data_IF_561104061995
#
_entry.id   IF_561104061995
#
_cell.length_a   1.000
_cell.length_b   1.000
_cell.length_c   1.000
_cell.angle_alpha   90.00
_cell.angle_beta   90.00
_cell.angle_gamma   90.00
#
_symmetry.space_group_name_H-M   'P 1'
#
loop_
_entity.id
_entity.type
_entity.pdbx_description
1 polymer ?
#
# COMPACT_ATOMS: atom_id res chain seq x y z
N UNK A 1 6.93 21.84 12.35
CA UNK A 1 6.37 20.84 11.72
C UNK A 1 6.06 19.81 12.70
N UNK A 2 4.76 20.07 13.57
CA UNK A 2 4.11 18.94 14.09
C UNK A 2 4.59 17.59 13.86
N UNK A 3 4.59 16.43 14.95
CA UNK A 3 5.04 15.30 14.24
C UNK A 3 3.82 14.45 14.57
N UNK A 4 2.26 14.79 14.72
CA UNK A 4 0.92 14.39 14.67
C UNK A 4 0.76 14.06 13.64
N UNK A 5 0.33 12.76 13.66
CA UNK A 5 -0.73 12.36 12.47
C UNK A 5 -0.01 12.19 10.59
N UNK A 6 1.20 11.52 11.03
CA UNK A 6 1.51 10.94 9.61
C UNK A 6 0.51 9.31 9.66
N UNK A 7 -0.49 9.63 8.88
CA UNK A 7 -1.10 8.40 8.88
C UNK A 7 -0.47 7.23 7.71
N UNK A 8 -0.06 6.46 7.72
CA UNK A 8 1.21 5.13 6.91
C UNK A 8 -0.10 5.06 5.78
N UNK A 9 -1.23 5.66 5.50
CA UNK A 9 -2.21 5.46 4.52
C UNK A 9 -1.76 6.30 3.79
N UNK A 10 -1.24 7.16 3.90
CA UNK A 10 -1.00 8.96 3.19
C UNK A 10 0.26 8.18 3.01
N UNK A 11 0.75 8.36 3.54
CA UNK A 11 2.65 8.13 2.83
C UNK A 11 2.61 6.93 1.71
N UNK A 12 1.91 5.53 1.98
CA UNK A 12 1.71 4.27 1.12
C UNK A 12 0.79 4.46 -0.01
N UNK A 13 -0.42 5.50 -0.20
CA UNK A 13 -1.27 5.82 -0.94
C UNK A 13 -0.31 6.08 -2.45
N UNK A 14 0.63 6.66 -2.45
CA UNK A 14 1.44 7.43 -3.41
C UNK A 14 2.51 6.11 -3.82
N UNK A 15 2.41 5.00 -3.51
CA UNK A 15 3.24 3.88 -3.88
C UNK A 15 2.59 2.76 -5.02
N UNK A 16 3.28 3.02 -6.02
CA UNK A 16 2.62 1.97 -7.10
C UNK A 16 2.63 1.03 -6.32
N UNK A 17 2.15 -0.26 -7.52
CA UNK A 17 2.19 -1.51 -6.59
C UNK A 17 3.40 -2.53 -6.97
N UNK A 18 4.49 -1.67 -8.15
CA UNK A 18 5.33 -2.65 -8.22
C UNK A 18 6.72 -2.35 -7.01
N UNK A 19 6.19 -0.53 -6.56
CA UNK A 19 7.38 -0.33 -5.32
C UNK A 19 6.76 -1.25 -4.10
N UNK A 20 5.51 -1.70 -3.73
CA UNK A 20 5.13 -2.11 -2.62
C UNK A 20 5.50 -3.92 -2.92
N UNK A 21 5.37 -4.41 -4.09
CA UNK A 21 6.29 -5.47 -4.49
C UNK A 21 7.74 -5.50 -3.89
N UNK A 22 8.34 -4.89 -4.43
CA UNK A 22 9.76 -4.79 -3.60
C UNK A 22 9.83 -4.48 -2.46
N UNK A 23 9.20 -3.37 -1.42
CA UNK A 23 8.97 -3.99 -0.14
C UNK A 23 8.14 -4.70 0.54
N UNK A 24 7.59 -5.54 -0.15
CA UNK A 24 7.21 -7.14 0.30
C UNK A 24 8.12 -8.18 0.25
N UNK A 25 9.23 -7.95 -1.05
CA UNK A 25 10.54 -8.56 -1.16
C UNK A 25 11.69 -9.12 0.21
N UNK A 26 11.89 -7.26 0.40
CA UNK A 26 12.75 -6.92 1.37
C UNK A 26 12.35 -7.15 2.83
N UNK A 27 11.12 -7.07 2.94
CA UNK A 27 10.50 -7.59 4.39
C UNK A 27 10.92 -8.72 5.35
N UNK A 28 11.84 -8.34 6.45
CA UNK A 28 12.27 -9.67 7.09
C UNK A 28 11.23 -10.24 7.43
N UNK A 29 9.88 -9.70 7.86
CA UNK A 29 8.88 -10.42 8.99
C UNK A 29 7.87 -10.41 8.32
N UNK A 30 7.20 -11.27 8.70
CA UNK A 30 5.53 -12.10 8.40
C UNK A 30 4.55 -10.79 8.74
N UNK A 31 4.74 -10.05 9.74
CA UNK A 31 3.83 -8.72 9.84
C UNK A 31 4.19 -7.72 8.61
N UNK A 32 5.60 -7.48 8.81
CA UNK A 32 6.03 -6.42 7.59
C UNK A 32 5.30 -6.75 5.55
N UNK A 33 5.77 -8.09 5.75
CA UNK A 33 4.76 -8.99 4.56
C UNK A 33 3.74 -8.93 4.32
N UNK A 34 2.65 -9.34 5.19
CA UNK A 34 1.45 -8.96 5.57
C UNK A 34 0.77 -7.82 5.04
N UNK A 35 1.49 -6.51 5.75
CA UNK A 35 1.29 -5.25 5.68
C UNK A 35 1.12 -4.65 4.44
N UNK A 36 2.65 -4.76 3.55
CA UNK A 36 2.62 -4.73 1.95
C UNK A 36 1.63 -5.59 0.93
N UNK A 37 1.17 -6.69 1.15
CA UNK A 37 0.23 -6.90 0.62
C UNK A 37 -1.05 -6.73 0.57
N UNK A 38 -1.28 -5.85 2.31
CA UNK A 38 -3.07 -5.50 2.03
C UNK A 38 -2.89 -4.35 1.16
N UNK A 39 -1.87 -3.06 1.58
CA UNK A 39 -1.49 -2.23 0.52
C UNK A 39 -1.91 -2.58 -0.59
N UNK A 40 -1.25 -3.28 -1.40
CA UNK A 40 -1.38 -3.92 -2.78
C UNK A 40 -2.57 -4.34 -2.98
N UNK A 41 -3.26 -4.40 -2.08
CA UNK A 41 -5.00 -5.77 -2.62
C UNK A 41 -5.71 -3.81 -2.27
N UNK A 42 -5.24 -2.99 -1.65
CA UNK A 42 -6.07 -1.78 -1.43
C UNK A 42 -6.33 -1.22 -2.51
N UNK A 43 -4.89 -0.96 -3.36
CA UNK A 43 -4.69 -0.42 -4.36
C UNK A 43 -5.49 -0.73 -5.63
N UNK A 44 -5.12 -2.21 -5.69
CA UNK A 44 -5.97 -2.95 -6.82
C UNK A 44 -7.32 -2.91 -6.83
N UNK A 45 -7.80 -2.71 -5.48
CA UNK A 45 -9.53 -2.46 -5.36
C UNK A 45 -10.00 -1.18 -5.58
N UNK A 46 -9.22 -0.34 -5.93
CA UNK A 46 -9.47 0.61 -6.27
C UNK A 46 -9.53 1.48 -7.51
N UNK A 47 -8.37 0.56 -8.68
CA UNK A 47 -8.18 0.50 -9.94
C UNK A 47 -9.33 -0.36 -10.11
N UNK A 48 -9.92 -0.90 -9.47
CA UNK A 48 -10.99 -1.97 -10.21
C UNK A 48 -11.98 -1.18 -10.37
N UNK A 49 -12.62 -0.66 -9.16
CA UNK A 49 -13.66 0.46 -9.07
C UNK A 49 -13.65 1.33 -9.87
N UNK A 50 -12.72 1.80 -10.01
CA UNK A 50 -12.61 3.11 -11.23
C UNK A 50 -13.05 2.36 -12.78
N UNK A 51 -12.92 1.33 -12.74
CA UNK A 51 -12.97 0.44 -14.10
C UNK A 51 -14.35 -0.23 -14.36
N UNK A 52 -14.76 -0.98 -13.29
CA UNK A 52 -16.54 -1.08 -13.28
C UNK A 52 -17.54 -0.27 -12.74
N UNK A 53 -16.97 0.90 -12.10
CA UNK A 53 -18.23 1.73 -11.79
C UNK A 53 -18.56 2.77 -13.13
N UNK A 54 -17.95 2.30 -14.28
CA UNK A 54 -18.08 2.81 -16.25
C UNK A 54 -18.92 1.79 -16.90
#
# INVERSE_FOLDING_TARGET
MNKDDINLYDVFSHYSYSQLKEMFKKAKTKDEQDFYMTLSNLGLQKEQAKIIGK
#
